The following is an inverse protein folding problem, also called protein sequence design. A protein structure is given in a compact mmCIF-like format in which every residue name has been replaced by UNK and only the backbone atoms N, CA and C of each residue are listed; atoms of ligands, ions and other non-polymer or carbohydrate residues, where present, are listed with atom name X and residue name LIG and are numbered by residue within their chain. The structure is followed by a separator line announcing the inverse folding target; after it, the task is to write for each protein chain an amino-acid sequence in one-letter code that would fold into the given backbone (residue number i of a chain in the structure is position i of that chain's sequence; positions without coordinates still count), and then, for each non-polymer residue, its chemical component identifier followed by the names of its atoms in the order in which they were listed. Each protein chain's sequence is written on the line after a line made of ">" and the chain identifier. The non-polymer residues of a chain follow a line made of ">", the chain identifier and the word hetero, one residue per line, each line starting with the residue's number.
data_IF_520285575201
#
_entry.id   IF_520285575201
#
_cell.length_a   1.000
_cell.length_b   1.000
_cell.length_c   1.000
_cell.angle_alpha   90.00
_cell.angle_beta   90.00
_cell.angle_gamma   90.00
#
_symmetry.space_group_name_H-M   'P 1'
#
loop_
_entity.id
_entity.type
_entity.pdbx_description
1 polymer ?
#
# COMPACT_ATOMS: atom_id res chain seq x y z
N UNK A 1 -14.96 3.91 8.59
CA UNK A 1 -13.78 4.56 7.97
C UNK A 1 -14.47 4.15 6.78
N UNK A 2 -14.90 5.65 5.47
CA UNK A 2 -15.09 5.05 4.30
C UNK A 2 -13.64 4.91 3.48
N UNK A 3 -13.66 4.66 2.10
CA UNK A 3 -13.00 4.42 1.23
C UNK A 3 -12.03 5.88 1.17
N UNK A 4 -13.03 6.91 0.75
CA UNK A 4 -12.68 8.45 0.85
C UNK A 4 -11.76 8.59 1.84
N UNK A 5 -12.16 8.45 2.47
CA UNK A 5 -10.93 8.24 4.09
C UNK A 5 -9.90 7.76 3.95
N UNK A 6 -10.05 6.53 3.68
CA UNK A 6 -8.46 5.58 3.51
C UNK A 6 -7.78 6.05 2.29
N UNK A 7 -8.35 6.69 1.19
CA UNK A 7 -7.55 7.49 0.36
C UNK A 7 -6.89 8.99 0.62
N UNK A 8 -8.11 9.72 1.04
CA UNK A 8 -7.91 10.56 2.25
C UNK A 8 -6.36 10.65 2.96
N UNK A 9 -6.58 9.64 3.65
CA UNK A 9 -5.15 9.12 4.60
C UNK A 9 -4.00 8.81 3.87
N UNK A 10 -4.25 8.08 2.71
CA UNK A 10 -2.83 8.08 2.11
C UNK A 10 -2.61 8.86 1.20
N UNK A 11 -3.23 10.19 0.89
CA UNK A 11 -3.02 11.01 0.14
C UNK A 11 -2.69 12.11 0.83
N UNK A 12 -2.85 12.38 2.32
CA UNK A 12 -2.71 13.63 3.32
C UNK A 12 -1.35 13.20 3.87
N UNK A 13 -0.59 13.61 2.91
CA UNK A 13 0.83 12.99 3.71
C UNK A 13 1.44 13.59 4.99
N UNK A 14 2.35 12.99 5.53
CA UNK A 14 3.37 13.81 6.25
C UNK A 14 2.82 14.53 7.36
N UNK A 15 1.78 15.46 7.83
CA UNK A 15 1.55 15.50 9.15
C UNK A 15 0.61 15.02 9.78
N UNK A 16 -0.27 13.60 9.31
CA UNK A 16 -0.66 12.94 10.18
C UNK A 16 -0.54 12.02 11.20
N UNK A 17 -0.33 11.57 12.41
CA UNK A 17 -0.05 10.42 12.67
C UNK A 17 1.51 10.28 13.05
N UNK A 18 2.17 9.34 13.60
CA UNK A 18 3.56 8.99 14.11
C UNK A 18 4.06 8.66 13.19
N UNK A 19 5.56 8.18 12.86
CA UNK A 19 6.00 8.23 11.25
C UNK A 19 6.04 6.49 11.58
N UNK A 20 5.29 5.52 12.21
CA UNK A 20 5.24 4.58 11.93
C UNK A 20 3.52 4.26 11.25
N UNK A 21 2.75 5.21 11.97
CA UNK A 21 1.38 5.51 11.74
C UNK A 21 1.38 5.33 9.71
N UNK A 22 2.30 6.43 9.75
CA UNK A 22 2.79 7.44 7.98
C UNK A 22 3.27 5.68 7.49
N UNK A 23 4.29 5.40 7.73
CA UNK A 23 4.64 4.21 7.29
C UNK A 23 3.73 3.42 6.48
N UNK A 24 3.13 2.44 7.62
CA UNK A 24 2.00 1.72 8.00
C UNK A 24 1.12 2.06 6.67
N UNK A 25 0.82 2.96 6.45
CA UNK A 25 -0.30 3.56 5.56
C UNK A 25 0.33 3.50 4.37
N UNK A 26 1.81 4.06 4.07
CA UNK A 26 2.54 3.63 2.58
C UNK A 26 2.54 2.43 1.97
N UNK A 27 2.77 1.48 3.02
CA UNK A 27 3.03 0.38 2.74
C UNK A 27 1.51 -1.16 1.97
N UNK A 28 0.89 -0.03 3.33
CA UNK A 28 -0.51 -0.61 2.74
C UNK A 28 -1.05 -0.13 1.20
N UNK A 29 -0.95 1.08 0.93
CA UNK A 29 -1.28 1.57 -0.31
C UNK A 29 -0.46 0.94 -0.95
N UNK A 30 0.96 1.37 -1.26
CA UNK A 30 1.95 0.55 -1.96
C UNK A 30 1.46 -1.12 -2.56
N UNK A 31 1.16 -2.07 -1.32
CA UNK A 31 0.24 -3.09 -1.86
C UNK A 31 -0.75 -3.30 -2.41
N UNK A 32 -1.59 -2.52 -1.81
CA UNK A 32 -2.78 -2.14 -2.75
C UNK A 32 -2.76 -2.22 -4.19
N UNK A 33 -1.82 -1.32 -4.60
CA UNK A 33 -1.86 -0.75 -6.16
C UNK A 33 -0.61 -1.57 -6.48
N UNK A 34 0.18 -2.02 -6.34
CA UNK A 34 0.88 -3.71 -6.15
C UNK A 34 0.07 -4.71 -7.12
N UNK A 35 -1.07 -4.81 -6.42
CA UNK A 35 -1.99 -6.24 -6.56
C UNK A 35 -3.22 -5.51 -7.64
N UNK A 36 -3.61 -4.62 -7.94
CA UNK A 36 -3.95 -3.99 -8.74
C UNK A 36 -3.71 -4.36 -10.39
N UNK A 37 -2.24 -4.04 -10.22
CA UNK A 37 -1.86 -4.11 -11.15
C UNK A 37 -1.17 -5.52 -11.65
N UNK A 38 -0.51 -6.07 -10.84
CA UNK A 38 0.27 -7.53 -10.66
C UNK A 38 -1.01 -8.78 -10.84
N UNK A 39 -1.78 -8.54 -10.18
CA UNK A 39 -3.46 -9.34 -10.19
C UNK A 39 -4.35 -9.03 -10.87
N UNK A 40 -4.79 -7.74 -10.91
CA UNK A 40 -5.91 -7.53 -12.09
C UNK A 40 -5.45 -7.14 -13.49
N UNK A 41 -4.68 -6.29 -13.31
CA UNK A 41 -3.80 -5.58 -14.42
C UNK A 41 -5.38 -4.31 -14.86
N UNK A 42 -5.53 -3.70 -13.79
CA UNK A 42 -6.31 -2.79 -13.28
C UNK A 42 -5.77 -1.67 -12.36
N UNK A 43 -4.67 -1.03 -12.90
CA UNK A 43 -3.62 0.00 -11.76
C UNK A 43 -4.69 1.08 -11.74
N UNK A 44 -4.73 1.52 -10.43
CA UNK A 44 -5.11 2.43 -9.58
C UNK A 44 -4.85 3.95 -9.82
N UNK A 45 -3.29 3.69 -9.78
CA UNK A 45 -2.19 5.13 -10.05
C UNK A 45 -1.45 5.21 -11.54
N UNK A 46 -0.93 5.72 -11.78
CA UNK A 46 0.27 6.19 -12.57
C UNK A 46 1.34 5.69 -12.37
N UNK A 47 1.95 5.01 -13.43
CA UNK A 47 3.77 4.32 -12.94
C UNK A 47 4.51 5.13 -12.13
N UNK A 48 4.74 6.73 -12.49
CA UNK A 48 5.36 7.87 -11.74
C UNK A 48 4.85 7.93 -10.23
N UNK A 49 3.67 7.67 -10.27
CA UNK A 49 2.70 7.86 -8.29
C UNK A 49 3.11 6.71 -7.97
N UNK A 50 3.41 5.53 -8.46
CA UNK A 50 3.85 4.51 -7.50
C UNK A 50 5.52 4.11 -7.51
N UNK A 51 5.99 4.46 -8.35
CA UNK A 51 7.48 4.60 -8.04
C UNK A 51 7.58 5.63 -7.38
N UNK A 52 6.79 6.91 -7.34
CA UNK A 52 7.12 7.67 -6.09
C UNK A 52 7.14 7.28 -4.66
N UNK A 53 5.65 6.32 -4.30
CA UNK A 53 5.28 5.76 -3.63
C UNK A 53 6.24 4.74 -3.00
N UNK A 54 7.04 3.75 -3.70
CA UNK A 54 7.51 2.69 -3.60
C UNK A 54 8.94 3.15 -3.00
N UNK A 55 9.17 4.50 -3.50
CA UNK A 55 10.72 4.86 -3.18
C UNK A 55 10.65 5.35 -1.72
N UNK A 56 9.04 6.13 -1.39
CA UNK A 56 9.45 6.55 -0.01
C UNK A 56 9.11 5.44 0.92
N UNK A 57 8.61 4.30 0.94
CA UNK A 57 9.09 3.18 1.68
C UNK A 57 10.46 2.91 2.30
N UNK A 58 10.14 2.80 3.64
CA UNK A 58 11.17 3.28 4.53
C UNK A 58 11.33 1.88 5.48
N UNK A 59 12.01 0.40 5.28
CA UNK A 59 11.97 -0.17 5.65
C UNK A 59 13.02 -0.83 7.23
N UNK A 60 13.62 0.93 7.54
CA UNK A 60 14.49 0.59 8.56
C UNK A 60 13.28 1.11 10.08
N UNK A 61 11.82 1.61 9.44
CA UNK A 61 10.96 2.02 10.38
C UNK A 61 10.35 0.98 11.10
N UNK A 62 10.21 0.98 12.54
CA UNK A 62 9.49 -0.25 12.92
C UNK A 62 7.92 0.26 12.96
N UNK A 63 7.35 -0.65 12.61
CA UNK A 63 5.36 -0.08 12.38
C UNK A 63 4.95 -0.75 13.90
N UNK A 64 5.44 -1.43 14.52
CA UNK A 64 4.99 -2.26 15.43
C UNK A 64 3.97 -3.22 15.21
N UNK A 65 4.43 -3.54 13.98
CA UNK A 65 3.90 -4.53 13.76
C UNK A 65 4.89 -5.63 13.06
N UNK A 66 5.79 -6.78 13.69
CA UNK A 66 7.09 -7.10 13.58
C UNK A 66 7.25 -8.28 12.19
N UNK A 67 5.82 -9.02 12.17
CA UNK A 67 5.82 -9.70 11.54
C UNK A 67 5.69 -9.33 9.86
N UNK A 68 4.93 -8.17 9.55
CA UNK A 68 4.65 -7.44 8.75
C UNK A 68 6.06 -6.69 8.42
N UNK A 69 6.40 -6.04 9.04
CA UNK A 69 8.07 -5.87 8.65
C UNK A 69 9.35 -6.10 8.56
N UNK A 70 9.35 -7.81 9.16
CA UNK A 70 10.11 -8.48 8.85
C UNK A 70 9.76 -9.08 7.30
N UNK A 71 8.67 -9.05 7.09
CA UNK A 71 7.83 -9.40 5.69
C UNK A 71 8.50 -8.82 4.62
N UNK A 72 8.28 -7.06 4.89
CA UNK A 72 8.66 -5.97 3.59
C UNK A 72 10.01 -6.37 3.72
N UNK A 73 10.62 -6.33 4.17
CA UNK A 73 11.63 -5.90 4.69
C UNK A 73 13.02 -7.32 3.79
N UNK A 74 11.68 -8.60 3.89
CA UNK A 74 12.53 -9.81 3.06
C UNK A 74 11.97 -9.55 1.78
N UNK A 75 11.19 -9.22 1.10
CA UNK A 75 10.31 -9.42 -0.07
C UNK A 75 10.33 -8.37 -1.10
N UNK A 76 9.67 -6.54 -0.29
CA UNK A 76 9.88 -5.50 -0.93
C UNK A 76 11.37 -5.16 -1.88
N UNK A 77 10.56 -4.61 -3.13
CA UNK A 77 11.42 -4.18 -3.97
C UNK A 77 10.92 -2.91 -4.44
N UNK A 78 11.67 -2.16 -4.63
CA UNK A 78 11.36 -0.49 -5.18
C UNK A 78 10.80 -0.62 -7.06
N UNK A 79 11.55 -1.26 -7.48
CA UNK A 79 11.72 -1.37 -8.71
C UNK A 79 10.37 -2.14 -9.34
N UNK A 80 9.58 -3.29 -8.52
CA UNK A 80 8.44 -3.72 -9.37
C UNK A 80 7.45 -4.03 -8.16
N UNK A 81 6.46 -4.29 -8.63
CA UNK A 81 5.56 -4.63 -7.71
C UNK A 81 5.04 -6.31 -7.63
N UNK A 82 5.83 -7.10 -8.05
CA UNK A 82 6.00 -8.40 -8.29
C UNK A 82 6.03 -9.06 -6.83
N UNK A 83 6.58 -8.65 -6.44
CA UNK A 83 6.38 -8.79 -4.79
C UNK A 83 5.64 -8.71 -4.21
N UNK A 84 4.23 -8.53 -4.72
CA UNK A 84 2.96 -9.02 -3.89
C UNK A 84 2.31 -9.97 -3.97
N UNK A 85 2.98 -10.88 -4.77
CA UNK A 85 2.17 -12.13 -5.12
C UNK A 85 2.84 -13.04 -3.59
N UNK A 86 3.43 -12.76 -3.10
CA UNK A 86 4.12 -13.36 -1.93
C UNK A 86 3.65 -12.74 -0.65
N UNK A 87 2.40 -12.21 -0.82
CA UNK A 87 2.15 -11.00 0.08
C UNK A 87 0.86 -12.09 0.72
N UNK A 88 1.16 -11.93 2.19
CA UNK A 88 0.47 -13.18 3.43
C UNK A 88 -0.91 -12.97 3.60
N UNK A 89 -1.29 -11.68 3.35
CA UNK A 89 -2.60 -11.86 3.03
C UNK A 89 -3.21 -10.65 1.57
N UNK A 90 -3.52 -11.93 1.02
CA UNK A 90 -3.90 -11.62 -0.41
C UNK A 90 -5.53 -11.00 -0.30
N UNK A 91 -6.26 -11.80 0.43
CA UNK A 91 -7.40 -11.48 0.16
C UNK A 91 -7.98 -10.10 0.67
N UNK A 92 -7.14 -9.66 1.67
CA UNK A 92 -7.10 -8.03 2.60
C UNK A 92 -7.26 -7.55 1.42
N UNK A 93 -5.88 -7.38 0.44
CA UNK A 93 -5.57 -6.68 -0.22
C UNK A 93 -6.63 -6.57 -1.61
N UNK A 94 -7.42 -7.48 -1.83
CA UNK A 94 -8.22 -7.33 -2.62
C UNK A 94 -9.53 -7.09 -2.32
N UNK A 95 -9.93 -6.96 -1.09
CA UNK A 95 -11.13 -6.25 -0.03
C UNK A 95 -10.85 -5.13 0.24
N UNK A 96 -9.69 -4.32 0.39
CA UNK A 96 -9.18 -3.18 0.68
C UNK A 96 -9.64 -2.75 -1.10
N UNK A 97 -8.89 -2.99 -2.14
CA UNK A 97 -8.99 -2.21 -3.29
C UNK A 97 -10.58 -2.39 -3.52
N UNK A 98 -11.96 -3.47 -3.88
CA UNK A 98 -12.91 -3.61 -3.57
C UNK A 98 -13.31 -2.46 -3.19
N UNK A 99 -12.92 -2.19 -1.64
CA UNK A 99 -13.85 -1.07 -1.26
C UNK A 99 -13.32 0.63 -2.05
N UNK A 100 -12.32 0.85 -2.28
CA UNK A 100 -11.57 1.92 -2.85
C UNK A 100 -12.54 1.92 -4.07
N UNK A 101 -12.92 0.62 -4.78
CA UNK A 101 -13.05 0.84 -6.70
C UNK A 101 -14.96 1.17 -5.93
N UNK A 102 -15.51 0.49 -4.78
CA UNK A 102 -16.66 1.03 -4.36
C UNK A 102 -17.25 2.48 -4.37
N UNK A 103 -15.91 2.94 -3.08
CA UNK A 103 -16.39 4.52 -3.18
C UNK A 103 -15.77 5.35 -4.13
N UNK A 104 -15.22 4.86 -5.11
CA UNK A 104 -15.11 5.95 -6.34
C UNK A 104 -16.08 5.61 -7.76
N UNK A 105 -17.18 4.42 -7.16
CA UNK A 105 -17.99 4.48 -8.20
C UNK A 105 -19.34 5.23 -7.80
N UNK A 106 -19.40 5.14 -6.45
CA UNK A 106 -20.67 5.46 -5.66
C UNK A 106 -21.06 7.03 -5.67
#
# INVERSE_FOLDING_TARGET
>A
MTIGEIIADCIRPATWGSPAERETKRRVRVAVAAYAYEVEAAPIMSDAEFDELAAAIDLTIDTTRPAMDKWFRENFEPHTGQWVLRHPDIDGLRRTLTRLRQSLTA
#
